data_IF_383654825573
#
_entry.id   IF_383654825573
#
_cell.length_a   1.000
_cell.length_b   1.000
_cell.length_c   1.000
_cell.angle_alpha   90.00
_cell.angle_beta   90.00
_cell.angle_gamma   90.00
#
_symmetry.space_group_name_H-M   'P 1'
#
loop_
_entity.id
_entity.type
_entity.pdbx_description
1 polymer ?
#
# COMPACT_ATOMS: atom_id res chain seq x y z
N UNK A 1 11.88 14.57 -16.48
CA UNK A 1 12.20 15.57 -14.89
C UNK A 1 13.24 14.91 -15.06
N UNK A 2 13.29 13.43 -14.54
CA UNK A 2 14.03 12.14 -14.14
C UNK A 2 15.80 13.02 -14.58
N UNK A 3 15.54 12.84 -16.04
CA UNK A 3 16.85 13.10 -17.13
C UNK A 3 17.32 14.62 -16.66
N UNK A 4 16.79 15.47 -15.77
CA UNK A 4 17.29 16.77 -15.82
C UNK A 4 17.98 16.84 -14.69
N UNK A 5 18.62 15.96 -13.67
CA UNK A 5 19.91 15.71 -12.69
C UNK A 5 20.99 15.39 -13.76
N UNK A 6 21.20 15.52 -14.77
CA UNK A 6 22.26 15.40 -15.87
C UNK A 6 22.86 16.26 -17.00
N UNK A 7 21.47 17.28 -16.36
CA UNK A 7 22.19 18.55 -17.17
C UNK A 7 22.85 19.20 -16.63
N UNK A 8 23.98 20.30 -17.78
CA UNK A 8 25.27 20.97 -16.67
C UNK A 8 24.57 22.16 -15.68
N UNK A 9 25.33 22.45 -14.80
CA UNK A 9 25.71 23.43 -13.80
C UNK A 9 25.40 24.89 -14.93
N UNK A 10 24.66 25.86 -14.04
CA UNK A 10 24.50 27.15 -14.89
C UNK A 10 25.70 27.77 -14.56
N UNK A 11 25.74 29.18 -16.16
CA UNK A 11 27.27 29.36 -16.43
C UNK A 11 26.78 30.49 -14.48
N UNK A 12 28.42 30.89 -14.73
CA UNK A 12 28.78 32.50 -13.50
C UNK A 12 27.64 33.29 -14.30
N UNK A 13 27.05 34.10 -13.42
CA UNK A 13 26.36 35.24 -13.64
C UNK A 13 26.59 36.84 -14.02
N UNK A 14 28.27 36.87 -14.19
CA UNK A 14 28.68 37.66 -14.77
C UNK A 14 30.03 37.02 -15.20
N UNK A 15 30.83 37.87 -15.74
CA UNK A 15 32.10 37.27 -16.22
C UNK A 15 32.86 37.38 -15.58
N UNK A 16 34.13 36.14 -15.16
CA UNK A 16 34.86 36.28 -13.48
C UNK A 16 33.66 36.49 -12.36
N UNK A 17 32.65 35.87 -12.26
CA UNK A 17 32.04 36.02 -11.39
C UNK A 17 31.70 34.78 -10.72
N UNK A 18 31.07 34.84 -9.23
CA UNK A 18 31.25 33.05 -8.80
C UNK A 18 30.55 32.11 -9.70
N UNK A 19 31.20 30.70 -9.68
CA UNK A 19 30.56 29.82 -10.55
C UNK A 19 29.08 29.24 -10.08
N UNK A 20 28.44 28.76 -11.40
CA UNK A 20 26.60 28.59 -11.20
C UNK A 20 26.93 27.26 -10.13
N UNK A 21 25.83 26.82 -9.56
CA UNK A 21 26.14 25.68 -8.87
C UNK A 21 25.01 24.42 -8.98
N UNK A 22 24.94 22.85 -9.57
CA UNK A 22 23.52 22.17 -9.52
C UNK A 22 23.76 21.63 -8.58
N UNK A 23 22.50 22.02 -7.30
CA UNK A 23 22.27 21.23 -6.35
C UNK A 23 20.76 20.32 -6.66
N UNK A 24 21.58 18.76 -6.60
CA UNK A 24 20.32 18.00 -6.89
C UNK A 24 20.27 17.55 -5.81
N UNK A 25 18.12 17.73 -4.78
CA UNK A 25 17.91 16.88 -3.80
C UNK A 25 17.43 15.65 -3.92
N UNK A 26 17.79 14.50 -3.59
CA UNK A 26 17.54 13.30 -3.93
C UNK A 26 16.89 11.92 -2.69
N UNK A 27 16.76 11.23 -2.88
CA UNK A 27 16.84 10.21 -1.93
C UNK A 27 17.98 9.09 -2.02
N UNK A 28 17.68 7.88 -1.36
CA UNK A 28 18.70 7.21 -1.67
C UNK A 28 19.10 6.23 -2.77
N UNK A 29 18.47 6.93 -4.03
CA UNK A 29 18.26 6.41 -5.45
C UNK A 29 20.04 6.61 -6.05
N UNK A 30 20.48 7.69 -5.15
CA UNK A 30 21.89 8.71 -6.04
C UNK A 30 22.74 8.27 -5.32
N UNK A 31 22.42 6.58 -4.04
CA UNK A 31 23.19 6.06 -3.41
C UNK A 31 24.32 5.44 -4.13
N UNK A 32 23.73 4.57 -4.97
CA UNK A 32 23.76 3.09 -5.25
C UNK A 32 23.70 3.36 -7.29
N UNK A 33 22.06 3.45 -7.62
CA UNK A 33 21.84 3.06 -8.96
C UNK A 33 22.15 4.05 -9.94
N UNK A 34 22.89 5.61 -9.51
CA UNK A 34 23.37 6.13 -10.36
C UNK A 34 24.24 7.43 -10.29
N UNK A 35 25.09 7.71 -11.74
CA UNK A 35 26.08 8.49 -11.25
C UNK A 35 25.78 9.98 -12.36
N UNK A 36 25.79 10.83 -11.35
CA UNK A 36 25.87 12.00 -11.83
C UNK A 36 27.15 12.97 -11.71
N UNK A 37 27.51 13.23 -13.28
CA UNK A 37 28.55 13.91 -13.28
C UNK A 37 29.19 15.47 -12.54
N UNK A 38 30.07 16.00 -12.43
CA UNK A 38 30.36 16.87 -11.26
C UNK A 38 30.14 16.98 -10.32
N UNK A 39 29.36 16.06 -9.43
CA UNK A 39 29.11 15.85 -8.12
C UNK A 39 30.73 16.12 -7.07
N UNK A 40 30.40 17.14 -6.29
CA UNK A 40 32.23 17.09 -5.52
C UNK A 40 31.72 17.45 -3.95
N UNK A 41 30.29 17.94 -3.84
CA UNK A 41 29.39 18.25 -2.42
C UNK A 41 28.59 17.29 -2.20
N UNK A 42 28.68 16.80 -1.29
CA UNK A 42 27.57 15.42 -0.55
C UNK A 42 27.12 16.20 0.43
N UNK A 43 25.99 16.46 0.72
CA UNK A 43 25.61 16.52 2.10
C UNK A 43 24.32 15.21 2.75
N UNK A 44 25.29 14.67 3.44
CA UNK A 44 24.39 13.52 4.21
C UNK A 44 23.72 13.75 5.72
N UNK A 45 22.85 13.69 5.62
CA UNK A 45 22.00 13.98 6.89
C UNK A 45 21.61 12.75 7.78
N UNK A 46 22.43 11.50 7.16
CA UNK A 46 22.50 10.40 8.10
C UNK A 46 20.88 9.40 7.89
N UNK A 47 19.74 9.59 7.23
CA UNK A 47 18.32 9.19 7.06
C UNK A 47 18.49 8.20 6.08
N UNK A 48 16.99 7.56 5.91
CA UNK A 48 17.01 6.69 4.58
C UNK A 48 15.34 6.83 4.72
N UNK A 49 13.95 6.45 4.43
CA UNK A 49 12.82 5.87 4.51
C UNK A 49 13.44 4.36 4.23
N UNK A 50 12.72 3.31 5.02
CA UNK A 50 12.65 1.85 5.00
C UNK A 50 11.87 1.36 5.13
N UNK A 51 11.04 0.34 4.69
CA UNK A 51 10.23 -0.95 4.78
C UNK A 51 10.34 -1.48 5.97
N UNK A 52 9.89 -1.21 6.85
CA UNK A 52 9.41 -1.95 8.39
C UNK A 52 7.94 -2.68 8.48
N UNK A 53 8.28 -4.54 8.71
CA UNK A 53 7.47 -5.22 9.13
C UNK A 53 7.38 -5.49 10.04
N UNK A 54 6.13 -5.69 11.34
CA UNK A 54 6.20 -6.21 12.08
C UNK A 54 5.37 -7.47 12.86
N UNK A 55 5.47 -8.15 12.70
CA UNK A 55 5.11 -9.74 11.97
C UNK A 55 4.14 -9.77 13.61
N UNK A 56 4.17 -9.53 14.99
CA UNK A 56 3.68 -9.84 15.82
C UNK A 56 2.10 -8.79 15.64
N UNK A 57 2.01 -7.64 14.97
CA UNK A 57 1.00 -7.33 14.88
C UNK A 57 0.58 -6.59 13.47
N UNK A 58 1.28 -7.94 12.62
CA UNK A 58 1.07 -7.86 11.19
C UNK A 58 1.19 -6.21 10.23
N UNK A 59 1.88 -5.30 10.75
CA UNK A 59 1.63 -4.09 10.32
C UNK A 59 2.84 -4.04 9.45
N UNK A 60 3.02 -3.59 7.91
CA UNK A 60 3.98 -2.96 7.27
C UNK A 60 3.52 -1.60 6.92
N UNK A 61 4.96 -0.60 7.29
CA UNK A 61 4.80 0.63 7.61
C UNK A 61 6.52 1.21 6.60
N UNK A 62 6.46 2.45 6.49
CA UNK A 62 7.62 3.33 5.97
C UNK A 62 7.92 4.21 7.06
N UNK A 63 9.30 4.00 7.43
CA UNK A 63 9.73 4.59 8.65
C UNK A 63 11.09 5.36 8.23
N UNK A 64 11.26 6.62 8.93
CA UNK A 64 12.49 7.00 8.57
C UNK A 64 13.40 6.22 9.47
N UNK A 65 14.42 6.29 9.17
CA UNK A 65 15.77 5.40 10.03
C UNK A 65 16.92 5.67 9.83
N UNK A 66 17.81 5.88 10.83
CA UNK A 66 19.08 6.02 10.64
C UNK A 66 20.28 4.71 9.35
N UNK A 67 20.85 5.43 8.45
CA UNK A 67 21.99 4.73 7.74
C UNK A 67 22.81 3.53 8.43
N UNK A 68 23.24 3.18 7.39
CA UNK A 68 24.34 1.82 8.08
C UNK A 68 25.96 3.10 7.82
N UNK A 69 26.69 2.40 8.25
CA UNK A 69 28.25 2.97 7.89
C UNK A 69 28.59 2.50 6.12
N UNK A 70 27.82 1.24 5.76
CA UNK A 70 27.65 0.88 4.56
C UNK A 70 27.52 2.32 3.59
N UNK A 71 26.06 2.43 4.08
CA UNK A 71 25.50 3.70 3.23
C UNK A 71 25.98 5.10 3.43
N UNK A 72 26.52 5.72 4.27
CA UNK A 72 27.37 6.23 4.86
C UNK A 72 28.64 6.80 3.74
N UNK A 73 29.17 5.59 3.61
CA UNK A 73 30.77 5.24 2.16
C UNK A 73 30.40 5.55 0.90
N UNK A 74 29.09 4.95 0.76
CA UNK A 74 28.64 4.89 -0.27
C UNK A 74 28.16 6.05 -0.74
N UNK A 75 27.31 7.18 0.10
CA UNK A 75 27.18 8.48 -0.02
C UNK A 75 28.16 9.54 -0.82
N UNK A 76 29.23 9.24 0.41
CA UNK A 76 30.89 9.77 1.11
C UNK A 76 31.20 9.50 -0.69
N UNK A 77 31.33 8.72 -1.08
CA UNK A 77 31.87 7.94 -2.87
C UNK A 77 31.70 8.98 -3.80
N UNK A 78 29.97 9.05 -3.30
CA UNK A 78 29.58 10.14 -4.63
C UNK A 78 30.28 11.03 -4.76
N UNK A 79 30.64 12.18 -4.22
CA UNK A 79 32.03 13.27 -4.15
C UNK A 79 32.82 13.17 -4.66
N UNK A 80 33.72 11.38 -5.06
CA UNK A 80 34.70 11.61 -5.03
C UNK A 80 35.12 10.87 -6.24
N UNK A 81 33.99 10.71 -7.26
CA UNK A 81 34.26 10.34 -8.88
C UNK A 81 34.45 10.82 -9.58
N UNK A 82 34.83 11.92 -10.14
CA UNK A 82 35.43 12.74 -11.28
C UNK A 82 36.54 13.50 -10.96
N UNK A 83 36.49 14.23 -9.44
CA UNK A 83 37.70 14.98 -8.86
C UNK A 83 37.42 14.65 -7.59
N UNK A 84 38.57 15.39 -6.75
CA UNK A 84 38.43 15.20 -5.29
C UNK A 84 37.30 16.20 -4.94
N UNK A 85 36.56 15.58 -4.26
CA UNK A 85 35.71 16.14 -3.42
C UNK A 85 35.39 15.93 -1.91
N UNK A 86 34.18 17.06 -1.11
CA UNK A 86 33.57 16.52 0.29
C UNK A 86 32.50 16.15 0.43
N UNK A 87 32.34 15.52 1.36
CA UNK A 87 31.40 15.02 2.32
C UNK A 87 30.88 15.70 3.56
N UNK A 88 29.69 16.66 3.83
CA UNK A 88 29.62 16.96 5.01
C UNK A 88 28.14 15.93 5.24
N UNK A 89 28.87 15.42 6.63
CA UNK A 89 27.52 14.53 7.74
C UNK A 89 27.37 15.56 8.38
N UNK A 90 25.75 15.30 8.96
CA UNK A 90 25.17 16.25 9.80
C UNK A 90 24.99 15.57 10.98
N UNK A 91 25.94 14.66 11.47
CA UNK A 91 26.36 14.33 12.99
C UNK A 91 27.63 13.77 13.14
N UNK A 92 27.63 13.50 14.63
CA UNK A 92 29.44 13.67 15.14
C UNK A 92 29.73 12.34 14.76
N UNK A 93 31.35 12.24 14.73
CA UNK A 93 32.23 11.17 14.56
C UNK A 93 32.12 9.96 15.17
N UNK A 94 31.39 10.65 16.96
CA UNK A 94 30.98 9.03 17.95
C UNK A 94 29.58 9.21 17.78
N UNK A 95 28.30 9.60 17.12
CA UNK A 95 27.32 8.99 16.59
C UNK A 95 27.38 7.77 15.18
N UNK A 96 28.78 8.16 14.23
CA UNK A 96 29.33 7.60 13.20
C UNK A 96 29.68 6.29 13.71
N UNK A 97 30.50 6.19 15.04
CA UNK A 97 30.95 5.10 15.49
C UNK A 97 30.35 4.13 15.90
N UNK A 98 29.54 4.75 17.13
CA UNK A 98 28.63 4.22 17.84
C UNK A 98 27.39 4.02 17.74
N UNK A 99 26.48 4.89 17.09
CA UNK A 99 25.04 4.54 16.72
C UNK A 99 24.58 3.78 15.58
N UNK A 100 25.45 4.36 14.14
CA UNK A 100 25.32 3.42 13.13
C UNK A 100 25.58 2.45 12.58
N UNK A 101 24.48 1.24 12.23
CA UNK A 101 25.01 0.09 12.37
C UNK A 101 26.66 -0.28 11.10
N UNK A 102 26.78 -1.55 11.00
CA UNK A 102 27.90 -1.38 10.03
C UNK A 102 27.54 -1.87 8.64
N UNK A 103 26.81 -2.14 8.42
CA UNK A 103 25.36 -3.12 7.07
C UNK A 103 24.74 -2.46 7.67
N UNK A 104 23.71 -2.47 6.45
CA UNK A 104 22.06 -2.19 6.33
C UNK A 104 21.75 -3.56 6.52
N UNK A 105 20.58 -4.01 7.32
CA UNK A 105 19.88 -5.23 7.61
C UNK A 105 19.34 -5.42 5.99
N UNK A 106 19.29 -6.99 5.39
CA UNK A 106 18.89 -7.27 4.09
C UNK A 106 17.15 -7.05 4.34
N UNK A 107 16.92 -6.64 3.10
CA UNK A 107 15.68 -6.81 3.32
C UNK A 107 14.20 -7.10 3.22
N UNK A 108 15.03 -9.03 2.90
CA UNK A 108 14.19 -10.17 3.89
C UNK A 108 13.99 -10.10 5.52
N UNK A 109 14.79 -9.50 6.16
CA UNK A 109 14.70 -9.13 7.75
C UNK A 109 13.49 -8.77 8.15
N UNK A 110 13.10 -7.84 6.98
CA UNK A 110 12.37 -6.53 7.65
C UNK A 110 10.85 -6.34 6.59
N UNK A 111 10.95 -7.08 6.23
CA UNK A 111 9.70 -6.91 5.16
C UNK A 111 8.79 -8.12 4.75
N UNK A 112 7.28 -7.68 4.69
CA UNK A 112 6.55 -8.78 4.12
C UNK A 112 7.19 -9.35 3.53
N UNK A 113 6.63 -11.50 4.05
CA UNK A 113 7.31 -12.17 2.98
C UNK A 113 6.00 -12.50 1.99
N UNK A 114 4.53 -12.30 1.95
CA UNK A 114 3.71 -12.91 1.29
C UNK A 114 3.89 -12.69 -0.28
N UNK A 115 4.43 -12.02 -0.70
CA UNK A 115 4.57 -11.92 -1.96
C UNK A 115 5.63 -13.02 -2.31
N UNK A 116 6.75 -12.90 -1.84
CA UNK A 116 7.92 -14.21 -1.91
C UNK A 116 7.90 -15.43 -1.37
N UNK A 117 7.40 -15.95 -0.81
CA UNK A 117 6.01 -17.10 -0.15
C UNK A 117 5.79 -17.82 -1.45
N UNK A 118 4.70 -16.70 -2.04
CA UNK A 118 3.62 -17.29 -3.13
C UNK A 118 4.46 -17.24 -4.88
N UNK A 119 5.43 -16.55 -4.71
CA UNK A 119 6.83 -17.06 -5.53
C UNK A 119 6.89 -18.35 -5.60
N UNK A 120 8.21 -18.32 -4.16
CA UNK A 120 8.43 -19.56 -4.07
C UNK A 120 7.86 -21.09 -4.62
N UNK A 121 6.92 -21.05 -3.86
CA UNK A 121 5.75 -22.11 -3.95
C UNK A 121 5.13 -22.17 -5.32
N UNK A 122 5.38 -21.40 -6.02
CA UNK A 122 4.96 -20.96 -7.79
C UNK A 122 6.08 -21.63 -8.42
N UNK A 123 7.21 -21.53 -7.91
CA UNK A 123 8.61 -22.08 -8.67
C UNK A 123 8.82 -23.46 -8.10
N UNK A 124 8.06 -23.72 -7.65
CA UNK A 124 7.76 -25.52 -6.97
C UNK A 124 8.82 -25.81 -5.60
N UNK A 125 8.99 -24.72 -5.01
CA UNK A 125 9.73 -24.95 -3.65
C UNK A 125 9.00 -24.91 -2.51
N UNK A 126 8.87 -26.40 -2.22
CA UNK A 126 7.73 -26.51 -0.82
C UNK A 126 8.19 -26.65 0.59
N UNK A 127 9.37 -26.49 0.53
CA UNK A 127 9.98 -26.37 1.49
C UNK A 127 11.10 -24.85 1.74
N UNK A 128 10.38 -24.56 2.27
CA UNK A 128 11.06 -22.56 2.82
C UNK A 128 11.70 -23.19 4.21
N UNK A 129 11.71 -24.01 4.68
CA UNK A 129 12.28 -23.80 5.82
C UNK A 129 13.75 -24.22 5.77
N UNK A 130 14.09 -25.16 5.01
CA UNK A 130 15.80 -25.67 4.89
C UNK A 130 15.77 -24.74 3.14
N UNK A 131 15.15 -24.15 2.96
CA UNK A 131 15.56 -23.25 1.31
C UNK A 131 16.75 -22.51 1.83
N UNK A 132 17.76 -22.24 0.97
CA UNK A 132 19.03 -22.27 1.62
C UNK A 132 19.12 -20.02 0.66
N UNK A 133 18.51 -19.62 1.97
CA UNK A 133 18.55 -18.16 2.14
C UNK A 133 20.08 -17.71 2.27
N UNK A 134 20.91 -16.74 1.70
CA UNK A 134 22.32 -15.78 2.70
C UNK A 134 21.69 -15.80 3.55
N UNK A 135 20.65 -15.07 4.28
CA UNK A 135 20.23 -14.31 5.44
C UNK A 135 18.70 -14.99 5.60
N UNK A 136 18.62 -15.89 6.52
CA UNK A 136 16.90 -16.60 6.67
C UNK A 136 16.20 -15.73 7.34
N UNK A 137 15.16 -15.54 7.30
CA UNK A 137 13.92 -15.30 8.03
C UNK A 137 13.68 -15.10 9.38
N UNK A 138 13.00 -14.67 10.28
CA UNK A 138 12.42 -15.00 11.21
C UNK A 138 11.64 -15.84 11.13
N UNK A 139 11.64 -16.92 11.26
CA UNK A 139 10.05 -18.45 11.48
C UNK A 139 9.25 -17.52 11.86
N UNK A 140 8.88 -16.67 12.61
CA UNK A 140 7.24 -15.66 12.64
C UNK A 140 7.15 -15.35 11.54
N UNK A 141 7.79 -14.56 10.96
CA UNK A 141 7.82 -14.22 10.03
C UNK A 141 7.26 -14.87 8.51
N UNK A 142 8.10 -16.13 8.24
CA UNK A 142 7.34 -17.09 7.40
C UNK A 142 6.56 -17.73 8.15
N UNK A 143 5.69 -17.88 9.20
CA UNK A 143 4.96 -18.52 9.42
C UNK A 143 3.66 -17.20 9.52
N UNK A 144 3.94 -16.12 9.42
CA UNK A 144 2.63 -15.11 8.71
C UNK A 144 2.62 -15.02 7.84
N UNK A 145 3.23 -15.12 6.52
CA UNK A 145 3.36 -15.26 5.34
C UNK A 145 2.47 -16.84 4.67
N UNK A 146 2.23 -17.31 5.29
CA UNK A 146 2.05 -18.55 4.69
C UNK A 146 0.49 -18.61 5.91
N UNK A 147 0.00 -18.55 6.58
CA UNK A 147 -1.18 -18.01 7.62
C UNK A 147 -1.42 -17.37 6.49
N UNK A 148 -1.05 -15.62 5.88
CA UNK A 148 -1.74 -14.71 5.39
C UNK A 148 -2.40 -15.50 3.71
N UNK A 149 -1.59 -16.39 2.97
CA UNK A 149 -1.75 -17.34 1.99
C UNK A 149 -2.58 -17.98 2.23
N UNK A 150 -2.67 -18.59 3.21
CA UNK A 150 -3.65 -19.58 3.48
C UNK A 150 -5.41 -18.93 3.79
N UNK A 151 -5.50 -17.84 4.77
CA UNK A 151 -6.52 -17.29 4.91
C UNK A 151 -7.32 -16.84 3.53
N UNK A 152 -5.90 -16.38 2.37
CA UNK A 152 -6.68 -15.66 1.50
C UNK A 152 -7.31 -16.96 0.55
N UNK A 153 -6.80 -18.10 0.42
CA UNK A 153 -7.54 -19.03 -0.47
C UNK A 153 -6.08 -19.67 -1.41
N UNK A 154 -4.84 -18.85 -1.60
CA UNK A 154 -3.71 -19.04 -2.10
C UNK A 154 -2.78 -20.37 -2.00
N UNK A 155 -2.81 -21.13 0.06
CA UNK A 155 -2.51 -21.88 -0.11
C UNK A 155 -3.57 -22.68 0.56
N UNK A 156 -3.57 -23.96 0.26
CA UNK A 156 -4.52 -25.04 1.26
C UNK A 156 -4.01 -24.90 2.45
N UNK A 157 -4.42 -26.53 3.28
CA UNK A 157 -4.27 -26.67 4.45
C UNK A 157 -2.58 -27.56 4.54
N UNK A 158 -2.10 -28.30 4.02
CA UNK A 158 -1.60 -28.52 3.89
C UNK A 158 0.01 -27.98 3.04
N UNK A 159 -0.56 -26.57 2.78
CA UNK A 159 0.84 -25.92 2.42
C UNK A 159 1.04 -25.79 1.08
N UNK A 160 0.24 -26.00 0.25
CA UNK A 160 0.70 -26.97 -1.48
C UNK A 160 -0.27 -25.02 -2.02
N UNK A 161 -0.09 -25.10 -3.02
CA UNK A 161 -0.44 -23.88 -4.08
C UNK A 161 -2.05 -24.58 -4.80
N UNK A 162 -3.01 -23.59 -4.10
CA UNK A 162 -4.49 -23.82 -5.29
C UNK A 162 -4.45 -23.07 -6.60
N UNK A 163 -4.96 -23.30 -7.04
CA UNK A 163 -5.15 -23.18 -8.28
C UNK A 163 -5.62 -21.57 -8.06
N UNK A 164 -6.18 -20.93 -7.16
CA UNK A 164 -6.36 -19.48 -6.81
C UNK A 164 -5.21 -18.61 -6.80
N UNK A 165 -4.45 -19.72 -5.48
CA UNK A 165 -2.73 -19.43 -5.54
C UNK A 165 -1.80 -19.14 -6.72
N UNK A 166 -1.94 -19.96 -7.76
CA UNK A 166 -1.56 -19.78 -9.21
C UNK A 166 -1.62 -18.49 -10.08
N UNK A 167 -3.41 -18.12 -9.83
CA UNK A 167 -3.76 -17.23 -10.59
C UNK A 167 -3.15 -15.88 -9.95
N UNK A 168 -3.16 -15.66 -8.51
CA UNK A 168 -2.81 -14.53 -8.02
C UNK A 168 -1.21 -14.18 -8.05
N UNK A 169 -0.67 -15.59 -8.02
CA UNK A 169 0.88 -15.45 -8.62
C UNK A 169 1.68 -14.72 -9.88
N UNK A 170 0.60 -14.56 -10.49
CA UNK A 170 0.96 -13.80 -12.06
C UNK A 170 0.42 -12.46 -12.00
N UNK A 171 -0.35 -12.15 -11.14
CA UNK A 171 -0.04 -10.68 -11.36
C UNK A 171 0.85 -10.04 -10.48
N UNK A 172 1.45 -9.21 -10.75
CA UNK A 172 2.76 -7.79 -9.81
C UNK A 172 1.71 -7.10 -9.37
N UNK A 173 0.95 -7.84 -8.18
CA UNK A 173 0.41 -6.83 -6.91
C UNK A 173 0.42 -7.86 -5.58
N UNK A 174 0.48 -6.99 -4.45
CA UNK A 174 0.62 -7.95 -3.23
C UNK A 174 -1.08 -8.93 -2.94
N UNK A 175 -0.62 -9.74 -2.55
CA UNK A 175 -1.51 -11.29 -2.44
C UNK A 175 -3.08 -10.94 -1.83
N UNK A 176 -3.48 -9.90 -1.50
CA UNK A 176 -4.45 -9.47 -1.09
C UNK A 176 -4.96 -8.65 -1.99
N UNK A 177 -4.61 -7.59 -2.87
CA UNK A 177 -5.30 -7.12 -4.03
C UNK A 177 -5.15 -8.06 -5.07
N UNK A 178 -4.25 -8.60 -5.29
CA UNK A 178 -5.00 -10.10 -6.34
C UNK A 178 -5.89 -10.62 -5.89
N UNK A 179 -6.12 -10.87 -4.62
CA UNK A 179 -7.22 -11.60 -4.06
C UNK A 179 -8.75 -10.64 -4.72
N UNK A 180 -8.42 -9.72 -4.50
CA UNK A 180 -9.46 -8.47 -4.72
C UNK A 180 -9.81 -8.79 -6.26
N UNK A 181 -8.95 -8.69 -7.31
CA UNK A 181 -8.91 -8.49 -8.34
C UNK A 181 -9.28 -9.85 -9.05
N UNK A 182 -8.86 -10.75 -8.33
CA UNK A 182 -9.62 -12.34 -8.68
C UNK A 182 -10.83 -12.50 -8.39
N UNK A 183 -11.28 -12.44 -7.42
CA UNK A 183 -12.73 -12.51 -6.80
C UNK A 183 -13.72 -11.29 -7.58
N UNK A 184 -13.35 -10.32 -7.66
CA UNK A 184 -14.10 -9.10 -8.44
C UNK A 184 -15.12 -9.84 -9.19
N UNK A 185 -15.32 -10.35 -10.04
CA UNK A 185 -16.11 -10.92 -11.38
C UNK A 185 -17.03 -11.45 -10.62
N UNK A 186 -17.22 -12.58 -9.39
CA UNK A 186 -17.82 -12.87 -8.57
C UNK A 186 -19.09 -11.75 -7.94
N UNK A 187 -18.75 -10.44 -7.57
CA UNK A 187 -19.47 -9.47 -7.37
C UNK A 187 -19.70 -8.75 -8.68
N UNK A 188 -19.60 -8.60 -9.60
CA UNK A 188 -20.25 -7.99 -10.64
C UNK A 188 -19.36 -6.62 -11.10
N UNK A 189 -18.18 -6.49 -10.39
CA UNK A 189 -17.39 -4.96 -10.12
C UNK A 189 -16.12 -5.13 -10.25
N UNK A 190 -15.53 -6.31 -11.70
CA UNK A 190 -14.60 -6.22 -11.67
C UNK A 190 -13.60 -5.01 -12.52
N UNK A 191 -14.23 -3.92 -13.40
CA UNK A 191 -13.95 -3.19 -14.19
C UNK A 191 -13.24 -1.69 -13.19
N UNK A 192 -14.36 -1.87 -11.76
CA UNK A 192 -13.90 -0.82 -11.10
C UNK A 192 -13.11 -1.46 -10.37
N UNK A 193 -12.70 -2.77 -10.05
CA UNK A 193 -12.29 -3.01 -8.92
C UNK A 193 -10.42 -3.06 -9.46
N UNK A 194 -10.23 -3.38 -11.01
CA UNK A 194 -8.93 -3.36 -11.70
C UNK A 194 -8.53 -1.73 -11.48
N UNK A 195 -9.42 -0.96 -11.52
CA UNK A 195 -9.26 0.48 -12.02
C UNK A 195 -9.08 1.02 -10.59
N UNK A 196 -9.42 0.65 -9.53
CA UNK A 196 -8.77 1.19 -7.65
C UNK A 196 -7.49 0.65 -7.61
N UNK A 197 -7.51 -0.84 -8.00
CA UNK A 197 -6.02 -1.57 -8.00
C UNK A 197 -4.93 -0.87 -8.66
N UNK A 198 -5.13 -0.16 -9.87
CA UNK A 198 -4.39 0.59 -10.81
C UNK A 198 -4.47 1.37 -9.92
N UNK A 199 -4.90 2.33 -9.43
CA UNK A 199 -4.61 3.61 -8.58
C UNK A 199 -3.98 3.49 -7.21
N UNK A 200 -4.12 2.33 -6.68
CA UNK A 200 -3.23 1.95 -5.06
C UNK A 200 -1.86 1.38 -5.70
N UNK A 201 -1.69 1.09 -6.90
CA UNK A 201 -0.55 0.48 -7.24
C UNK A 201 0.29 1.70 -7.96
N UNK A 202 0.14 3.17 -7.53
CA UNK A 202 1.09 4.24 -7.98
C UNK A 202 0.99 5.35 -6.71
N UNK A 203 2.18 6.35 -6.77
CA UNK A 203 1.92 7.22 -5.95
C UNK A 203 0.59 7.95 -5.36
N UNK A 204 0.18 8.67 -4.49
CA UNK A 204 -0.53 9.30 -4.32
C UNK A 204 -1.32 10.23 -5.29
N UNK A 205 -2.42 10.43 -5.79
CA UNK A 205 -2.69 10.98 -7.08
C UNK A 205 -3.23 12.70 -6.92
N UNK A 206 -3.52 13.07 -5.51
CA UNK A 206 -3.77 14.66 -4.87
C UNK A 206 -2.30 15.59 -4.52
N UNK A 207 -2.35 16.23 -5.13
CA UNK A 207 -1.34 17.45 -5.04
C UNK A 207 -1.75 18.56 -4.53
N UNK A 208 -0.99 18.33 -2.86
CA UNK A 208 -1.28 19.61 -1.98
C UNK A 208 -0.22 20.09 -1.63
N UNK A 209 -0.32 21.52 -2.36
CA UNK A 209 0.77 22.57 -2.51
C UNK A 209 0.63 23.00 -1.05
N UNK A 210 1.78 23.28 -0.23
CA UNK A 210 1.82 24.26 1.02
C UNK A 210 0.59 25.40 0.60
N UNK A 211 1.27 26.38 -0.40
CA UNK A 211 0.61 27.23 -0.80
C UNK A 211 -1.02 27.49 -0.47
N UNK A 212 -1.39 26.24 -1.22
CA UNK A 212 -2.57 26.04 -1.74
C UNK A 212 -3.37 24.84 -1.08
N UNK A 213 -3.14 25.21 0.00
CA UNK A 213 -4.00 23.45 0.61
C UNK A 213 -5.29 23.35 0.70
N UNK A 214 -6.04 25.14 0.88
CA UNK A 214 -7.21 24.79 1.27
C UNK A 214 -7.98 24.56 -0.69
N UNK A 215 -7.28 25.20 -1.24
CA UNK A 215 -7.60 24.86 -2.89
C UNK A 215 -7.80 23.49 -3.27
N UNK A 216 -6.47 23.00 -2.96
CA UNK A 216 -6.67 21.53 -2.94
C UNK A 216 -7.16 20.47 -2.38
N UNK A 217 -7.58 21.07 -1.20
CA UNK A 217 -9.12 20.30 -0.49
C UNK A 217 -10.25 20.35 -0.65
N UNK A 218 -10.55 21.84 -1.40
CA UNK A 218 -11.64 21.35 -2.07
C UNK A 218 -12.13 21.20 -3.05
N UNK A 219 -10.53 21.24 -4.17
CA UNK A 219 -10.79 20.41 -5.48
C UNK A 219 -10.65 18.73 -4.91
N UNK A 220 -10.24 18.33 -4.01
CA UNK A 220 -10.47 16.98 -3.39
C UNK A 220 -12.00 16.49 -3.18
N UNK A 221 -12.43 17.10 -2.38
CA UNK A 221 -13.96 17.08 -1.94
C UNK A 221 -14.51 16.88 -3.31
N UNK A 222 -14.38 17.61 -4.69
CA UNK A 222 -15.42 17.39 -5.33
C UNK A 222 -15.01 15.87 -5.73
N UNK A 223 -14.41 14.98 -5.61
CA UNK A 223 -14.04 14.01 -6.18
C UNK A 223 -14.66 13.07 -4.76
N UNK A 224 -14.96 13.47 -3.33
CA UNK A 224 -15.33 12.44 -2.47
C UNK A 224 -16.06 12.27 -2.17
N UNK A 225 -16.41 10.73 -2.34
CA UNK A 225 -17.19 9.69 -2.15
C UNK A 225 -17.71 9.45 -0.50
N UNK A 226 -19.34 9.60 -0.32
CA UNK A 226 -19.38 8.98 0.75
C UNK A 226 -19.19 8.02 1.67
N UNK A 227 -19.23 7.03 1.01
CA UNK A 227 -18.69 5.42 1.48
C UNK A 227 -16.98 5.55 1.63
N UNK A 228 -16.36 6.87 1.26
CA UNK A 228 -14.95 6.43 1.40
C UNK A 228 -13.89 6.83 0.41
N UNK A 229 -12.61 6.46 0.56
CA UNK A 229 -11.49 7.00 -0.35
C UNK A 229 -11.27 6.06 -1.34
N UNK A 230 -11.75 4.88 -1.37
CA UNK A 230 -11.25 4.37 -2.32
C UNK A 230 -12.27 4.56 -3.73
N UNK A 231 -13.22 4.53 -3.55
CA UNK A 231 -14.56 5.11 -4.31
C UNK A 231 -13.99 6.43 -4.89
N UNK A 232 -13.47 7.53 -4.03
CA UNK A 232 -13.10 8.60 -4.40
C UNK A 232 -11.40 8.24 -5.43
N UNK A 233 -10.78 7.46 -5.59
CA UNK A 233 -9.94 7.35 -6.04
C UNK A 233 -10.43 6.44 -7.93
N UNK A 234 -11.71 5.76 -7.34
CA UNK A 234 -12.12 5.32 -8.59
C UNK A 234 -13.38 6.83 -9.37
N UNK A 235 -13.69 7.59 -8.74
CA UNK A 235 -14.38 9.10 -9.28
C UNK A 235 -13.31 10.00 -10.14
N UNK A 236 -12.05 9.98 -9.24
CA UNK A 236 -10.78 10.46 -10.36
C UNK A 236 -10.40 9.66 -11.62
N UNK A 237 -10.38 8.73 -10.99
CA UNK A 237 -10.17 7.96 -12.27
C UNK A 237 -11.49 7.87 -13.77
N UNK A 238 -12.29 7.95 -13.12
CA UNK A 238 -13.26 8.05 -14.02
C UNK A 238 -13.42 9.68 -14.44
N UNK A 239 -13.33 10.55 -13.84
CA UNK A 239 -13.17 11.98 -14.43
C UNK A 239 -12.21 12.38 -15.17
N UNK A 240 -10.92 11.38 -14.88
CA UNK A 240 -9.81 11.78 -15.91
C UNK A 240 -9.82 11.07 -17.32
N UNK A 241 -10.29 10.19 -17.34
CA UNK A 241 -10.91 9.14 -18.60
C UNK A 241 -12.07 10.02 -19.53
N UNK A 242 -13.08 10.45 -18.44
CA UNK A 242 -14.11 11.23 -19.24
C UNK A 242 -13.45 12.56 -19.93
N UNK A 243 -12.34 13.18 -19.36
CA UNK A 243 -11.82 14.58 -19.19
C UNK A 243 -10.82 14.23 -20.43
N UNK A 244 -10.60 12.99 -21.48
CA UNK A 244 -9.98 12.32 -22.49
C UNK A 244 -8.13 12.81 -22.19
N UNK A 245 -8.09 12.47 -20.67
CA UNK A 245 -6.57 12.25 -20.03
C UNK A 245 -5.63 13.47 -19.90
N UNK A 246 -6.88 15.04 -20.27
CA UNK A 246 -5.79 16.26 -20.15
C UNK A 246 -5.16 16.95 -19.31
N UNK A 247 -3.85 17.10 -19.75
CA UNK A 247 -3.42 17.62 -18.75
C UNK A 247 -3.75 19.25 -17.88
N UNK A 248 -4.34 20.16 -18.56
CA UNK A 248 -4.78 21.18 -18.02
C UNK A 248 -6.03 21.01 -16.75
N UNK A 249 -6.87 19.55 -17.21
CA UNK A 249 -8.08 19.53 -16.26
C UNK A 249 -7.36 19.42 -14.98
N UNK A 250 -5.96 18.25 -15.11
CA UNK A 250 -4.91 17.84 -14.05
C UNK A 250 -5.11 18.83 -13.25
N UNK A 251 -4.26 19.88 -13.88
CA UNK A 251 -3.78 21.21 -12.83
C UNK A 251 -4.21 21.47 -12.04
N UNK A 252 -5.60 22.23 -13.26
CA UNK A 252 -6.93 22.80 -12.28
C UNK A 252 -7.66 22.19 -11.09
N UNK A 253 -7.29 20.37 -11.08
CA UNK A 253 -7.81 19.23 -10.30
C UNK A 253 -7.40 19.51 -8.92
N UNK A 254 -5.55 19.48 -9.08
CA UNK A 254 -4.52 19.22 -7.80
C UNK A 254 -4.30 17.76 -8.46
N UNK A 255 -4.66 16.96 -9.52
CA UNK A 255 -4.34 15.64 -9.51
C UNK A 255 -2.85 15.91 -10.50
N UNK A 256 -1.98 14.98 -9.96
CA UNK A 256 -0.84 14.03 -10.28
C UNK A 256 -1.06 13.29 -11.91
N UNK A 257 -0.99 14.43 -12.82
CA UNK A 257 -1.04 13.19 -14.58
C UNK A 257 -0.04 12.11 -14.34
N UNK A 258 1.11 12.37 -14.30
CA UNK A 258 2.09 11.39 -14.13
C UNK A 258 1.82 10.15 -13.36
N UNK A 259 0.70 10.52 -12.33
CA UNK A 259 0.37 9.21 -11.86
C UNK A 259 -0.63 8.35 -12.37
N UNK A 260 -1.99 9.14 -12.44
CA UNK A 260 -2.61 9.00 -13.56
C UNK A 260 -2.56 7.93 -14.54
N UNK A 261 -1.48 8.68 -15.71
CA UNK A 261 -0.91 8.31 -16.69
C UNK A 261 -0.31 6.42 -16.60
N UNK A 262 0.23 6.38 -15.13
CA UNK A 262 0.64 5.50 -14.69
C UNK A 262 -0.20 4.50 -14.69
N UNK A 263 -1.04 4.81 -13.70
CA UNK A 263 -2.33 3.85 -12.92
C UNK A 263 -3.10 3.48 -14.27
N UNK A 264 -2.86 4.05 -15.59
CA UNK A 264 -3.52 3.73 -16.66
C UNK A 264 -3.17 2.05 -17.48
N UNK A 265 -1.46 2.63 -17.44
CA UNK A 265 -0.62 1.90 -18.14
C UNK A 265 -0.46 0.74 -16.98
N UNK A 266 -0.47 0.75 -15.71
CA UNK A 266 -0.52 -0.58 -14.69
C UNK A 266 -2.19 -1.48 -15.19
N UNK A 267 -3.27 -0.47 -15.09
CA UNK A 267 -4.65 -1.05 -15.67
C UNK A 267 -4.50 -2.28 -16.69
N UNK A 268 -3.96 -1.43 -17.73
CA UNK A 268 -3.78 -2.19 -18.77
C UNK A 268 -3.17 -3.18 -19.31
N UNK A 269 -1.79 -3.14 -18.23
CA UNK A 269 -1.21 -4.53 -17.97
C UNK A 269 -2.32 -5.46 -17.05
N UNK A 270 -2.76 -4.89 -16.15
CA UNK A 270 -3.44 -5.94 -15.98
C UNK A 270 -4.92 -6.48 -16.64
N UNK A 271 -5.63 -6.02 -17.35
CA UNK A 271 -6.53 -6.28 -17.98
C UNK A 271 -5.83 -7.35 -18.91
N UNK A 272 -4.78 -7.25 -19.73
CA UNK A 272 -4.08 -8.45 -20.51
C UNK A 272 -4.05 -9.92 -19.59
N UNK A 273 -3.71 -9.79 -18.20
CA UNK A 273 -3.27 -10.49 -17.11
C UNK A 273 -4.45 -11.68 -17.64
N UNK A 274 -5.88 -10.39 -16.59
CA UNK A 274 -7.19 -11.28 -16.64
C UNK A 274 -7.57 -11.56 -17.62
N UNK A 275 -7.68 -11.35 -19.02
CA UNK A 275 -8.11 -11.75 -20.17
C UNK A 275 -7.24 -13.11 -20.46
N UNK A 276 -6.05 -13.22 -20.14
CA UNK A 276 -5.19 -15.07 -20.54
C UNK A 276 -5.71 -15.88 -19.27
N UNK A 277 -6.68 -15.57 -18.09
CA UNK A 277 -7.39 -16.08 -17.08
C UNK A 277 -8.77 -16.26 -17.16
N UNK A 278 -9.31 -15.60 -18.32
CA UNK A 278 -10.61 -15.56 -18.86
C UNK A 278 -11.46 -14.98 -17.70
N UNK A 279 -10.78 -14.28 -16.90
CA UNK A 279 -11.53 -13.39 -15.96
C UNK A 279 -12.21 -12.44 -16.50
N UNK A 280 -13.80 -12.42 -16.52
CA UNK A 280 -14.82 -11.80 -16.89
C UNK A 280 -14.63 -10.45 -16.75
N UNK A 281 -14.57 -9.63 -17.68
CA UNK A 281 -14.71 -8.09 -17.07
C UNK A 281 -16.05 -8.05 -17.26
N UNK A 282 -16.73 -7.03 -15.91
CA UNK A 282 -18.29 -6.82 -15.89
C UNK A 282 -18.29 -5.82 -15.19
N UNK A 283 -19.36 -4.62 -14.87
CA UNK A 283 -19.51 -3.98 -14.28
C UNK A 283 -21.34 -4.11 -13.91
N UNK A 284 -21.28 -3.54 -12.80
CA UNK A 284 -22.84 -3.62 -12.38
C UNK A 284 -23.61 -2.41 -12.98
N UNK A 285 -24.91 -2.19 -13.47
CA UNK A 285 -25.39 -0.61 -13.75
C UNK A 285 -25.05 0.02 -12.47
N UNK A 286 -24.61 1.33 -13.12
CA UNK A 286 -24.51 2.48 -12.56
C UNK A 286 -25.84 2.79 -11.04
N UNK A 287 -26.82 3.23 -12.12
CA UNK A 287 -27.80 2.92 -11.53
C UNK A 287 -28.76 2.44 -10.38
N UNK A 288 -28.00 1.33 -10.64
CA UNK A 288 -28.23 0.06 -9.32
C UNK A 288 -27.51 0.55 -7.83
N UNK A 289 -28.87 0.19 -6.52
CA UNK A 289 -28.07 0.78 -5.77
C UNK A 289 -27.14 -0.30 -5.23
N UNK A 290 -26.97 -1.72 -6.15
CA UNK A 290 -25.66 -2.48 -5.90
C UNK A 290 -24.39 -2.65 -6.46
N UNK A 291 -24.67 -0.95 -7.27
CA UNK A 291 -22.90 -1.00 -7.73
C UNK A 291 -22.00 -0.44 -7.25
N UNK A 292 -22.02 0.54 -5.84
CA UNK A 292 -21.33 0.85 -4.75
C UNK A 292 -21.14 -0.54 -3.30
N UNK A 293 -22.41 -0.86 -3.49
CA UNK A 293 -22.32 -1.90 -2.85
C UNK A 293 -21.43 -3.34 -3.29
N UNK A 294 -21.41 -3.80 -4.34
CA UNK A 294 -20.96 -4.98 -4.88
C UNK A 294 -19.45 -4.48 -4.70
N UNK A 295 -19.01 -3.38 -5.06
CA UNK A 295 -17.27 -2.59 -5.00
C UNK A 295 -16.70 -2.94 -3.74
N UNK A 296 -17.55 -2.39 -2.78
CA UNK A 296 -17.59 -2.83 -0.97
C UNK A 296 -16.83 -4.02 -0.51
N UNK A 297 -18.41 -5.07 -1.13
CA UNK A 297 -17.94 -6.52 -0.42
C UNK A 297 -16.57 -6.75 -1.18
N UNK A 298 -16.66 -6.69 -2.39
CA UNK A 298 -15.15 -7.16 -3.64
C UNK A 298 -13.68 -6.96 -2.79
N UNK A 299 -14.31 -5.62 -2.27
CA UNK A 299 -12.85 -4.89 -1.63
C UNK A 299 -12.11 -5.73 -0.44
N UNK A 300 -13.13 -6.17 0.54
CA UNK A 300 -13.31 -7.14 1.33
C UNK A 300 -12.90 -8.34 1.32
N UNK A 301 -13.29 -8.47 0.30
CA UNK A 301 -13.34 -10.21 -0.03
C UNK A 301 -11.62 -10.77 -0.44
N UNK A 302 -10.33 -9.31 -0.68
CA UNK A 302 -9.16 -9.33 -0.25
C UNK A 302 -8.54 -8.69 0.90
N UNK A 303 -8.72 -7.86 2.02
CA UNK A 303 -8.67 -6.47 2.25
C UNK A 303 -9.51 -6.86 3.74
N UNK A 304 -9.98 -7.95 3.98
CA UNK A 304 -10.59 -8.55 5.28
C UNK A 304 -9.78 -8.73 6.57
N UNK A 305 -8.68 -8.87 6.58
CA UNK A 305 -7.61 -8.91 7.44
C UNK A 305 -7.28 -7.49 8.22
N UNK A 306 -7.59 -6.44 7.14
CA UNK A 306 -7.08 -4.43 6.97
C UNK A 306 -8.64 -4.55 7.53
N UNK A 307 -9.04 -4.48 8.98
CA UNK A 307 -10.42 -3.91 9.08
C UNK A 307 -10.68 -3.26 10.34
N UNK A 308 -10.78 -2.00 10.68
CA UNK A 308 -11.12 -1.29 11.84
C UNK A 308 -12.40 -1.59 12.18
N UNK A 309 -12.64 -1.22 13.43
CA UNK A 309 -14.14 -1.26 14.26
C UNK A 309 -13.57 -0.29 15.21
N UNK A 310 -15.12 0.99 15.14
CA UNK A 310 -15.03 2.14 15.85
C UNK A 310 -15.36 1.51 17.22
N UNK A 311 -14.83 2.20 18.54
CA UNK A 311 -15.04 2.32 19.78
C UNK A 311 -15.67 3.31 20.57
N UNK A 312 -16.28 2.86 21.22
CA UNK A 312 -17.18 4.30 22.22
C UNK A 312 -16.67 5.13 22.42
N UNK A 313 -15.28 5.29 22.96
CA UNK A 313 -14.12 6.39 22.78
C UNK A 313 -14.36 7.23 21.65
N UNK A 314 -14.78 7.07 20.49
CA UNK A 314 -14.60 7.59 19.89
C UNK A 314 -12.92 7.61 18.53
N UNK A 315 -12.03 6.56 19.06
CA UNK A 315 -11.02 5.95 18.72
C UNK A 315 -11.18 4.34 17.53
N UNK A 316 -10.43 4.39 16.66
CA UNK A 316 -10.43 2.88 15.99
C UNK A 316 -9.87 1.29 16.56
N UNK A 317 -10.02 0.85 16.62
CA UNK A 317 -9.31 -0.61 17.17
C UNK A 317 -8.93 -1.54 15.76
N UNK A 318 -7.90 -2.20 15.53
CA UNK A 318 -7.87 -3.07 14.17
C UNK A 318 -8.32 -4.37 14.66
N UNK A 319 -9.07 -5.28 13.90
CA UNK A 319 -9.29 -6.78 14.43
C UNK A 319 -8.30 -7.72 14.57
N UNK A 320 -8.41 -8.41 15.41
CA UNK A 320 -7.59 -9.15 15.87
C UNK A 320 -5.89 -8.64 16.73
N UNK A 321 -5.40 -7.89 15.59
CA UNK A 321 -3.93 -7.21 16.92
C UNK A 321 -4.21 -6.18 17.73
N UNK A 322 -5.69 -5.60 17.75
CA UNK A 322 -6.01 -4.47 19.02
C UNK A 322 -5.28 -3.44 19.04
N UNK A 323 -4.93 -2.80 17.36
CA UNK A 323 -3.66 -1.49 17.42
C UNK A 323 -4.98 -0.50 17.58
N UNK A 324 -4.71 0.23 18.15
CA UNK A 324 -5.31 1.81 18.41
C UNK A 324 -4.96 2.52 17.20
N UNK A 325 -6.03 2.89 16.28
CA UNK A 325 -5.82 3.65 15.18
C UNK A 325 -6.93 4.88 14.89
N UNK A 326 -6.73 6.06 14.37
CA UNK A 326 -7.13 7.43 13.77
C UNK A 326 -7.08 6.78 12.46
N UNK A 327 -8.60 7.51 11.43
CA UNK A 327 -8.48 8.15 10.22
C UNK A 327 -7.72 8.86 10.37
N UNK A 328 -6.41 8.66 8.89
CA UNK A 328 -5.40 9.23 8.53
C UNK A 328 -6.48 10.99 8.15
N UNK A 329 -5.59 12.21 8.33
CA UNK A 329 -6.48 13.34 8.05
C UNK A 329 -7.16 13.85 6.49
N UNK A 330 -5.75 12.82 5.71
CA UNK A 330 -6.63 12.71 4.50
C UNK A 330 -8.10 12.56 4.05
N UNK A 331 -8.42 11.20 4.67
CA UNK A 331 -9.43 10.69 4.27
C UNK A 331 -10.81 11.81 4.21
N UNK A 332 -11.62 11.15 3.11
CA UNK A 332 -13.06 12.23 2.72
C UNK A 332 -13.94 11.84 3.24
N UNK A 333 -13.89 10.50 4.30
CA UNK A 333 -15.35 10.33 5.19
C UNK A 333 -15.39 12.05 6.17
N UNK A 334 -16.76 12.17 6.26
CA UNK A 334 -17.45 13.09 6.82
C UNK A 334 -17.88 12.65 8.41
N UNK A 335 -18.62 11.76 8.23
CA UNK A 335 -18.62 10.92 10.02
C UNK A 335 -17.51 9.55 10.33
N UNK A 336 -17.74 8.92 10.99
CA UNK A 336 -16.94 7.71 11.37
C UNK A 336 -17.93 6.85 11.53
N UNK A 337 -17.88 5.54 10.48
CA UNK A 337 -18.11 4.66 9.83
C UNK A 337 -18.20 3.44 10.82
N UNK A 338 -19.10 2.41 11.67
CA UNK A 338 -18.73 1.74 12.61
C UNK A 338 -17.68 0.62 12.33
N UNK A 339 -17.49 0.06 10.97
CA UNK A 339 -16.63 -0.68 10.55
C UNK A 339 -15.88 0.06 9.26
N UNK A 340 -14.66 -0.17 9.21
CA UNK A 340 -14.27 0.39 8.08
C UNK A 340 -12.92 -0.71 7.27
N UNK A 341 -12.73 -0.71 6.41
CA UNK A 341 -11.49 -1.37 5.03
C UNK A 341 -10.32 -0.23 5.68
N UNK A 342 -9.22 -0.81 5.19
CA UNK A 342 -8.01 0.30 5.23
C UNK A 342 -6.67 -0.38 4.22
N UNK A 343 -6.13 0.50 3.35
CA UNK A 343 -5.29 -0.07 2.14
C UNK A 343 -3.99 -0.25 3.03
N UNK A 344 -3.95 1.10 3.79
CA UNK A 344 -2.37 1.76 4.32
C UNK A 344 -2.61 2.10 6.40
N UNK A 345 -1.57 1.16 6.99
CA UNK A 345 -1.38 1.61 8.42
C UNK A 345 -0.08 2.60 8.54
N UNK A 346 -0.46 3.80 8.75
CA UNK A 346 1.09 4.48 8.77
C UNK A 346 1.06 4.72 10.51
N UNK A 347 2.83 5.13 10.52
CA UNK A 347 3.15 4.89 12.22
C UNK A 347 4.07 6.15 11.92
N UNK A 348 3.09 7.26 12.84
CA UNK A 348 3.86 8.34 13.03
C UNK A 348 3.46 8.13 14.85
N UNK A 349 3.46 9.58 15.36
CA UNK A 349 3.40 9.36 17.24
C UNK A 349 1.90 9.38 17.31
N UNK A 350 1.10 9.17 16.29
CA UNK A 350 -0.04 8.48 16.68
C UNK A 350 0.12 7.79 15.05
N UNK A 351 -0.72 6.32 15.57
CA UNK A 351 -1.35 5.30 14.23
C UNK A 351 -2.36 5.74 13.35
N UNK A 352 -2.05 6.12 12.79
CA UNK A 352 -3.02 5.95 11.56
C UNK A 352 -3.54 4.85 10.42
N UNK A 353 -4.95 4.99 10.14
CA UNK A 353 -5.44 4.22 8.62
C UNK A 353 -5.55 4.91 7.45
N UNK A 354 -5.29 4.86 6.61
CA UNK A 354 -5.52 5.54 5.43
C UNK A 354 -5.95 4.41 4.20
N UNK A 355 -6.53 5.80 3.61
CA UNK A 355 -7.45 4.98 2.12
C UNK A 355 -8.72 3.64 3.17
N UNK A 356 -9.57 4.83 3.34
CA UNK A 356 -10.37 4.01 4.16
C UNK A 356 -11.77 4.12 3.72
N UNK A 357 -12.44 2.87 3.36
CA UNK A 357 -13.87 2.91 3.65
C UNK A 357 -14.46 2.32 4.14
N UNK A 358 -15.72 2.65 4.54
CA UNK A 358 -16.85 1.68 5.05
C UNK A 358 -17.68 0.52 4.43
N UNK A 359 -17.57 -0.20 5.59
CA UNK A 359 -18.37 -1.37 5.56
C UNK A 359 -19.48 -2.26 6.33
N UNK A 360 -19.95 -3.21 6.01
CA UNK A 360 -21.21 -3.72 6.82
C UNK A 360 -20.72 -4.57 7.60
N UNK A 361 -20.41 -4.64 9.15
CA UNK A 361 -20.10 -5.89 9.96
C UNK A 361 -20.66 -7.11 9.51
N UNK A 362 -21.94 -7.31 8.78
CA UNK A 362 -22.41 -8.77 8.04
C UNK A 362 -21.84 -8.89 7.47
N UNK A 363 -21.12 -8.10 6.17
CA UNK A 363 -20.10 -8.52 4.86
C UNK A 363 -18.89 -9.52 5.75
N UNK A 364 -18.47 -9.16 6.60
CA UNK A 364 -17.38 -10.04 7.53
C UNK A 364 -17.46 -11.25 7.63
N UNK A 365 -18.91 -11.58 8.34
CA UNK A 365 -19.33 -12.63 8.88
C UNK A 365 -19.27 -13.82 7.58
N UNK A 366 -20.06 -12.69 6.32
CA UNK A 366 -20.55 -13.82 4.91
C UNK A 366 -18.85 -13.91 4.16
N UNK A 367 -18.57 -12.92 3.71
CA UNK A 367 -17.20 -13.18 2.94
C UNK A 367 -16.18 -13.58 3.27
N UNK A 368 -15.53 -13.42 5.12
CA UNK A 368 -14.29 -14.53 5.31
C UNK A 368 -14.51 -14.71 6.73
N UNK A 369 -16.00 -15.56 6.79
CA UNK A 369 -15.87 -16.71 8.30
C UNK A 369 -14.98 -17.08 8.92
N UNK A 370 -14.13 -17.54 7.82
CA UNK A 370 -12.92 -18.73 8.44
C UNK A 370 -11.93 -17.78 9.52
N UNK A 371 -12.09 -16.55 8.71
CA UNK A 371 -11.00 -15.40 9.62
C UNK A 371 -11.69 -14.87 11.01
N UNK A 372 -13.24 -13.95 10.52
CA UNK A 372 -13.91 -13.76 11.54
C UNK A 372 -14.56 -14.85 12.47
N UNK A 373 -14.11 -16.33 12.93
CA UNK A 373 -14.24 -17.00 13.62
C UNK A 373 -14.23 -16.49 14.89
N UNK A 374 -15.07 -16.75 15.52
CA UNK A 374 -15.20 -16.12 17.17
C UNK A 374 -14.64 -16.76 18.37
N UNK A 375 -13.99 -18.03 18.19
CA UNK A 375 -13.70 -19.05 19.07
C UNK A 375 -11.96 -18.74 19.44
N UNK A 376 -11.29 -18.09 18.25
CA UNK A 376 -10.42 -17.86 18.20
C UNK A 376 -9.83 -15.74 17.94
N UNK A 377 -11.49 -15.03 18.06
CA UNK A 377 -11.44 -13.59 18.13
C UNK A 377 -10.72 -12.96 19.34
N UNK A 378 -10.21 -12.17 19.64
CA UNK A 378 -9.93 -11.46 21.43
C UNK A 378 -11.07 -10.74 21.52
N UNK A 379 -11.07 -10.80 22.81
CA UNK A 379 -12.19 -10.42 23.76
C UNK A 379 -12.04 -8.40 23.32
N UNK A 380 -13.04 -8.40 22.95
CA UNK A 380 -13.18 -6.47 22.59
C UNK A 380 -14.61 -6.34 22.08
N UNK A 381 -14.54 -5.20 22.22
CA UNK A 381 -16.37 -4.65 21.26
C UNK A 381 -17.12 -4.96 20.12
N UNK A 382 -16.01 -4.90 19.48
CA UNK A 382 -15.90 -5.68 18.03
C UNK A 382 -16.62 -7.60 17.79
N UNK A 383 -15.90 -8.18 18.61
CA UNK A 383 -16.53 -9.59 19.03
C UNK A 383 -17.87 -9.64 19.28
N UNK A 384 -18.20 -8.51 20.19
CA UNK A 384 -19.76 -8.72 21.03
C UNK A 384 -20.85 -7.96 19.99
N UNK A 385 -20.10 -7.27 18.82
CA UNK A 385 -21.03 -6.72 18.08
C UNK A 385 -21.30 -8.32 16.81
N UNK A 386 -19.71 -8.50 16.12
CA UNK A 386 -20.07 -9.72 15.77
C UNK A 386 -20.76 -11.05 15.95
N UNK A 387 -20.79 -11.39 17.45
CA UNK A 387 -21.50 -12.41 18.11
C UNK A 387 -22.97 -12.05 18.11
N UNK A 388 -23.70 -10.65 17.89
CA UNK A 388 -24.96 -10.31 18.00
C UNK A 388 -25.40 -10.77 16.28
N UNK A 389 -24.23 -10.51 15.22
CA UNK A 389 -24.76 -10.55 13.75
C UNK A 389 -24.57 -11.83 13.55
N UNK A 390 -24.03 -13.15 13.91
CA UNK A 390 -23.88 -14.26 14.12
C UNK A 390 -25.33 -15.11 14.01
N UNK A 391 -25.80 -14.51 15.99
CA UNK A 391 -26.89 -15.34 16.03
C UNK A 391 -28.42 -14.67 15.34
N UNK A 392 -28.08 -13.60 14.96
CA UNK A 392 -29.01 -12.62 13.92
C UNK A 392 -29.02 -13.31 12.75
N UNK A 393 -27.87 -13.75 11.76
CA UNK A 393 -27.77 -14.49 10.55
C UNK A 393 -27.98 -16.45 10.99
N UNK A 394 -28.14 -16.79 11.56
CA UNK A 394 -28.80 -18.38 12.13
C UNK A 394 -29.91 -18.43 12.07
N UNK A 395 -30.74 -16.66 12.73
CA UNK A 395 -32.40 -17.09 13.13
C UNK A 395 -32.85 -16.44 11.71
N UNK A 396 -31.87 -16.23 11.11
CA UNK A 396 -32.70 -15.60 9.43
C UNK A 396 -32.41 -16.68 8.71
N UNK A 397 -31.47 -17.80 8.88
CA UNK A 397 -30.97 -19.37 8.03
C UNK A 397 -32.48 -20.11 8.95
N UNK A 398 -32.76 -19.78 9.99
CA UNK A 398 -34.19 -21.45 10.27
C UNK A 398 -35.08 -20.54 9.83
N UNK A 399 -35.37 -19.54 9.91
CA UNK A 399 -36.49 -18.24 9.69
C UNK A 399 -36.82 -18.55 8.25
N UNK A 400 -35.30 -19.01 7.43
CA UNK A 400 -35.65 -19.83 5.80
C UNK A 400 -36.15 -20.46 5.43
N UNK A 401 -35.75 -21.79 6.44
CA UNK A 401 -35.53 -22.71 6.81
C UNK A 401 -37.02 -23.46 6.95
N UNK A 402 -37.80 -22.74 7.53
CA UNK A 402 -39.27 -22.47 8.31
C UNK A 402 -40.42 -22.60 7.26
N UNK A 403 -39.98 -21.56 6.57
CA UNK A 403 -40.93 -20.72 5.18
C UNK A 403 -40.69 -22.00 3.95
N UNK A 404 -39.65 -22.62 3.71
CA UNK A 404 -39.67 -23.62 2.81
C UNK A 404 -40.19 -25.34 2.98
#
# INVERSE_FOLDING_TARGET
MQQKIFEPAPPPLKEGGLPGRKIVVSTNIAETSLTIDGIVYVIDPGFAKQKVYNPRIRVESLLVSPISKASAHQRSGRAGRTQPGKCFRLYTERSFNNDLQPQTYPEILRSNLANTVLTLKKLGIDDLVHFDFMDPPAPETLMRALEVLNYLGALDDEGNLTKLGEIMSEFPLDPQMSKMLVVSPEFNCSNEILSISAMLSVPNCFVRPREAQKAADEAKARFGHIDGDHLTLLNVYHAYKQNNEDPSWCYENFINQRGLKSADNVRQQLVRIMGRFNLKLCSTDFNSRDYYINIRKAMLAGYFMQVAHLERTGHYLTVKDNQTVHLHPSNCLDHKPEWVIYNEFVLTSRNFIRTVTDIKGEWLVDIAPHYYDLENFPNCEAKRVLDKLYKKREREKDEARSRK
#
